data_IF_764353313837
#
_entry.id   IF_764353313837
#
_cell.length_a   1.000
_cell.length_b   1.000
_cell.length_c   1.000
_cell.angle_alpha   90.00
_cell.angle_beta   90.00
_cell.angle_gamma   90.00
#
_symmetry.space_group_name_H-M   'P 1'
#
loop_
_entity.id
_entity.type
_entity.pdbx_description
1 polymer ?
#
# COMPACT_ATOMS: atom_id res chain seq x y z
N UNK A 1 58.31 -15.10 12.46
CA UNK A 1 57.30 -15.00 12.11
C UNK A 1 56.21 -15.24 12.18
N UNK A 2 55.82 -15.50 13.52
CA UNK A 2 54.19 -14.91 14.06
C UNK A 2 53.40 -13.42 14.02
N UNK A 3 54.16 -12.53 13.80
CA UNK A 3 54.07 -11.48 13.82
C UNK A 3 53.84 -10.87 12.48
N UNK A 4 54.32 -10.92 11.26
CA UNK A 4 54.22 -10.75 9.37
C UNK A 4 52.60 -11.69 9.21
N UNK A 5 52.51 -12.94 9.66
CA UNK A 5 51.00 -13.34 9.54
C UNK A 5 50.08 -12.30 9.72
N UNK A 6 50.51 -11.97 10.97
CA UNK A 6 49.14 -11.36 11.70
C UNK A 6 49.14 -9.57 10.81
N UNK A 7 49.67 -9.07 10.53
CA UNK A 7 50.11 -8.35 9.63
C UNK A 7 49.31 -8.52 7.92
N UNK A 8 49.90 -9.48 7.47
CA UNK A 8 49.23 -9.78 6.26
C UNK A 8 47.84 -10.40 6.06
N UNK A 9 47.52 -10.45 7.55
CA UNK A 9 45.68 -11.43 7.80
C UNK A 9 44.81 -9.90 7.58
N UNK A 10 45.50 -8.86 8.67
CA UNK A 10 45.17 -7.57 8.66
C UNK A 10 44.46 -6.59 7.39
N UNK A 11 46.07 -6.89 6.61
CA UNK A 11 46.34 -6.06 5.31
C UNK A 11 45.41 -6.71 4.56
N UNK A 12 44.91 -8.51 4.02
CA UNK A 12 43.97 -8.65 3.58
C UNK A 12 42.45 -8.26 3.73
N UNK A 13 42.01 -8.93 5.09
CA UNK A 13 40.82 -8.22 5.74
C UNK A 13 40.52 -6.81 5.63
N UNK A 14 41.50 -5.61 5.50
CA UNK A 14 41.53 -4.69 5.05
C UNK A 14 41.22 -4.02 3.62
N UNK A 15 41.92 -4.97 3.11
CA UNK A 15 41.56 -5.00 1.12
C UNK A 15 40.18 -5.78 0.46
N UNK A 16 39.65 -6.50 1.53
CA UNK A 16 38.81 -7.09 1.27
C UNK A 16 37.40 -6.39 1.37
N UNK A 17 37.55 -5.73 2.60
CA UNK A 17 36.77 -4.72 3.05
C UNK A 17 36.82 -3.59 2.60
N UNK A 18 37.70 -2.89 1.89
CA UNK A 18 37.58 -1.67 0.96
C UNK A 18 37.15 -2.28 -0.87
N UNK A 19 37.34 -3.42 -1.14
CA UNK A 19 37.12 -3.74 -2.24
C UNK A 19 35.23 -3.89 -2.39
N UNK A 20 34.67 -4.71 -1.24
CA UNK A 20 33.47 -4.56 -0.65
C UNK A 20 32.76 -3.00 -1.24
N UNK A 21 33.32 -2.12 -0.52
CA UNK A 21 32.87 -0.51 -0.30
C UNK A 21 33.28 0.32 -1.53
N UNK A 22 34.00 -0.19 -2.43
CA UNK A 22 34.47 0.50 -4.13
C UNK A 22 33.22 0.11 -4.48
N UNK A 23 32.65 -1.07 -4.70
CA UNK A 23 31.51 -1.64 -5.45
C UNK A 23 30.24 -1.20 -5.04
N UNK A 24 29.60 -0.44 -4.33
CA UNK A 24 28.54 -0.24 -4.22
C UNK A 24 27.82 1.10 -5.28
N UNK A 25 26.96 0.94 -5.51
CA UNK A 25 25.95 2.35 -6.12
C UNK A 25 26.09 3.71 -5.52
N UNK A 26 25.88 4.64 -5.32
CA UNK A 26 25.60 6.07 -4.50
C UNK A 26 24.41 5.65 -3.72
N UNK A 27 23.17 5.03 -4.34
CA UNK A 27 22.38 4.79 -3.62
C UNK A 27 22.39 3.57 -2.88
N UNK A 28 23.23 2.84 -2.94
CA UNK A 28 23.09 1.01 -2.02
C UNK A 28 24.25 1.87 -0.98
N UNK A 29 24.90 2.67 -1.26
CA UNK A 29 26.15 3.66 -0.20
C UNK A 29 25.44 3.85 0.79
N UNK A 30 24.03 5.06 0.20
CA UNK A 30 23.48 5.75 0.77
C UNK A 30 22.34 5.28 2.23
N UNK A 31 21.75 4.13 1.33
CA UNK A 31 20.82 3.00 2.06
C UNK A 31 21.59 2.67 3.13
N UNK A 32 23.21 2.15 2.95
CA UNK A 32 24.06 1.62 4.28
C UNK A 32 24.41 2.58 5.47
N UNK A 33 24.62 4.02 5.08
CA UNK A 33 25.09 4.97 5.52
C UNK A 33 24.03 5.27 6.43
N UNK A 34 22.59 5.06 6.02
CA UNK A 34 22.02 5.86 6.60
C UNK A 34 20.40 4.80 7.59
N UNK A 35 21.29 3.44 7.73
CA UNK A 35 20.36 2.39 7.76
C UNK A 35 19.33 1.95 7.42
N UNK A 36 19.23 2.61 6.60
CA UNK A 36 17.70 2.23 5.22
C UNK A 36 17.73 0.89 5.50
N UNK A 37 16.02 0.35 5.45
CA UNK A 37 15.88 -1.57 5.56
C UNK A 37 15.17 -1.27 4.16
N UNK A 38 15.50 -1.88 3.36
CA UNK A 38 14.35 -1.99 1.89
C UNK A 38 13.68 -3.39 2.35
N UNK A 39 12.07 -2.62 1.74
CA UNK A 39 11.12 -3.73 1.92
C UNK A 39 10.73 -4.14 3.29
N UNK A 40 10.66 -2.57 4.45
CA UNK A 40 10.38 -3.60 5.78
C UNK A 40 9.57 -2.69 6.24
N UNK A 41 8.66 -2.83 6.95
CA UNK A 41 7.76 -1.67 8.05
C UNK A 41 8.03 -1.94 9.50
N UNK A 42 8.13 -1.51 10.35
CA UNK A 42 7.48 -1.50 11.83
C UNK A 42 6.17 -1.58 11.63
N UNK A 43 5.32 -3.14 12.20
CA UNK A 43 3.72 -2.31 12.32
C UNK A 43 3.35 -1.36 13.29
N UNK A 44 2.65 -0.56 13.45
CA UNK A 44 1.92 0.34 14.27
C UNK A 44 0.92 -0.62 15.44
N UNK A 45 1.13 0.46 16.10
CA UNK A 45 -0.19 -0.36 17.96
C UNK A 45 -0.89 -1.26 17.39
N UNK A 46 -1.14 -2.29 17.37
CA UNK A 46 -2.91 -2.73 16.94
C UNK A 46 -2.88 -4.01 15.91
N UNK A 47 -1.71 -3.29 14.86
CA UNK A 47 -1.17 -3.98 13.85
C UNK A 47 -0.01 -5.28 13.24
N UNK A 48 -0.58 -5.95 12.91
CA UNK A 48 0.47 -7.05 12.01
C UNK A 48 1.00 -7.08 10.96
N UNK A 49 2.60 -7.64 11.08
CA UNK A 49 2.53 -7.41 9.41
C UNK A 49 2.16 -9.06 8.78
N UNK A 50 1.96 -8.84 7.29
CA UNK A 50 1.45 -9.87 6.49
C UNK A 50 2.59 -9.53 5.49
N UNK A 51 2.56 -10.96 5.07
CA UNK A 51 3.00 -11.21 3.39
C UNK A 51 2.13 -12.19 2.70
N UNK A 52 1.75 -11.29 1.15
CA UNK A 52 0.97 -11.99 0.90
C UNK A 52 1.52 -12.90 -0.17
N UNK A 53 1.22 -13.87 -1.02
CA UNK A 53 1.32 -15.03 -2.21
C UNK A 53 2.65 -14.34 -3.33
N UNK A 54 2.51 -12.71 -3.61
CA UNK A 54 3.27 -12.24 -4.52
C UNK A 54 4.70 -11.25 -3.50
N UNK A 55 4.90 -11.33 -1.99
CA UNK A 55 6.08 -11.72 -1.23
C UNK A 55 5.41 -9.37 -1.19
N UNK A 56 4.10 -9.12 -1.41
CA UNK A 56 4.06 -7.90 -1.01
C UNK A 56 3.77 -7.58 0.21
N UNK A 57 4.74 -6.87 1.18
CA UNK A 57 3.90 -6.23 2.71
C UNK A 57 2.84 -5.85 2.95
N UNK A 58 1.88 -6.15 3.94
CA UNK A 58 0.94 -5.32 4.26
C UNK A 58 0.81 -5.14 5.98
N UNK A 59 0.14 -4.53 6.18
CA UNK A 59 -0.14 -4.16 7.79
C UNK A 59 -1.93 -4.80 8.02
N UNK A 60 -2.44 -5.27 9.15
CA UNK A 60 -3.63 -5.66 9.09
C UNK A 60 -3.44 -5.42 10.85
N UNK A 61 -4.98 -4.59 11.19
CA UNK A 61 -5.36 -4.46 12.61
C UNK A 61 -6.65 -4.79 12.84
N UNK A 62 -6.94 -5.61 13.99
CA UNK A 62 -8.56 -6.10 14.00
C UNK A 62 -8.81 -4.80 15.00
N UNK A 63 -9.62 -4.02 15.53
CA UNK A 63 -10.07 -2.96 16.19
C UNK A 63 -11.52 -3.04 16.90
N UNK A 64 -12.27 -4.17 17.23
CA UNK A 64 -13.64 -4.71 17.53
C UNK A 64 -14.12 -5.56 16.29
N UNK A 65 -15.23 -4.18 15.83
CA UNK A 65 -15.82 -4.55 14.58
C UNK A 65 -15.53 -3.86 13.28
N UNK A 66 -14.34 -3.11 13.64
CA UNK A 66 -13.85 -2.63 12.42
C UNK A 66 -12.04 -3.30 12.32
N UNK A 67 -12.07 -3.69 10.60
CA UNK A 67 -10.84 -4.00 10.24
C UNK A 67 -9.65 -3.36 9.10
N UNK A 68 -8.83 -3.12 10.06
CA UNK A 68 -7.81 -1.90 9.09
C UNK A 68 -6.92 -2.45 8.87
N UNK A 69 -6.84 -2.14 6.91
CA UNK A 69 -5.50 -2.94 6.64
C UNK A 69 -5.16 -1.76 5.86
N UNK A 70 -3.63 -2.01 5.60
CA UNK A 70 -2.54 -0.72 4.86
C UNK A 70 -1.61 -1.95 4.28
N UNK A 71 -1.91 -1.16 2.37
CA UNK A 71 -1.47 -2.31 1.81
C UNK A 71 -0.60 -1.28 1.01
N UNK A 72 0.14 -1.11 -0.19
CA UNK A 72 1.11 -0.45 -0.36
C UNK A 72 0.41 0.38 -1.85
N UNK A 73 0.14 1.59 -1.92
CA UNK A 73 -1.06 2.32 -2.48
C UNK A 73 -0.57 2.97 -3.84
N UNK A 74 0.32 3.56 -3.31
CA UNK A 74 1.19 4.81 -4.33
C UNK A 74 2.55 4.65 -3.56
N UNK A 75 3.19 4.76 -5.13
CA UNK A 75 4.94 4.43 -5.19
C UNK A 75 5.99 5.44 -5.88
N UNK A 76 6.47 6.34 -5.49
CA UNK A 76 7.46 7.74 -5.81
C UNK A 76 8.93 7.06 -6.21
N UNK A 77 9.33 7.10 -7.16
CA UNK A 77 10.93 7.54 -7.28
C UNK A 77 11.37 8.63 -6.41
N UNK A 78 12.24 8.61 -5.89
CA UNK A 78 12.45 9.73 -4.68
C UNK A 78 14.21 9.52 -4.63
N UNK A 79 14.71 10.92 -4.66
CA UNK A 79 16.23 11.10 -5.27
C UNK A 79 16.25 11.02 -3.43
N UNK A 80 17.66 10.81 -3.51
CA UNK A 80 18.70 10.99 -1.94
C UNK A 80 18.69 11.64 -1.26
N UNK A 81 18.04 13.14 -1.77
CA UNK A 81 17.82 14.49 -1.27
C UNK A 81 16.77 14.53 -0.22
N UNK A 82 15.54 13.89 -1.50
CA UNK A 82 14.20 14.15 -0.88
C UNK A 82 14.09 13.26 0.65
N UNK A 83 14.49 12.29 0.38
CA UNK A 83 15.02 10.80 0.83
C UNK A 83 15.03 11.05 2.51
N UNK A 84 16.46 12.32 2.61
CA UNK A 84 16.61 12.89 3.80
C UNK A 84 15.33 13.92 4.67
N UNK A 85 14.47 14.60 3.56
CA UNK A 85 13.30 15.00 4.78
C UNK A 85 12.19 13.83 4.90
N UNK A 86 11.84 12.79 4.35
CA UNK A 86 11.11 11.47 4.56
C UNK A 86 11.75 10.65 5.66
N UNK A 87 13.12 10.73 5.73
CA UNK A 87 13.55 9.84 6.84
C UNK A 87 13.40 10.83 8.75
N UNK A 88 13.38 12.07 8.39
CA UNK A 88 12.72 12.76 9.34
C UNK A 88 10.90 12.93 9.50
N UNK A 89 10.28 12.42 9.04
CA UNK A 89 9.15 11.86 9.24
C UNK A 89 8.70 11.16 10.22
N UNK A 90 7.58 11.00 10.61
CA UNK A 90 7.15 10.56 11.75
C UNK A 90 6.84 8.78 11.58
N UNK A 91 6.49 9.12 9.86
CA UNK A 91 5.66 8.37 9.29
C UNK A 91 6.58 7.19 8.54
N UNK A 92 7.61 7.51 8.40
CA UNK A 92 8.51 6.51 7.70
C UNK A 92 9.10 5.14 8.72
N UNK A 93 9.03 4.04 7.96
CA UNK A 93 9.12 2.81 8.78
C UNK A 93 8.01 2.31 8.95
N UNK A 94 6.79 3.24 8.81
CA UNK A 94 5.93 2.71 9.18
C UNK A 94 4.31 2.75 8.28
N UNK A 95 4.42 3.96 7.51
CA UNK A 95 2.93 3.98 6.59
C UNK A 95 4.05 4.59 5.22
N UNK A 96 5.30 5.01 5.38
CA UNK A 96 6.55 5.04 4.38
C UNK A 96 7.56 4.22 4.38
N UNK A 97 7.90 3.55 3.33
CA UNK A 97 9.35 2.68 2.89
C UNK A 97 9.60 2.81 2.13
N UNK A 98 10.92 2.46 1.98
CA UNK A 98 11.88 2.22 0.75
C UNK A 98 11.80 0.69 0.19
N UNK A 99 11.26 0.68 -0.72
CA UNK A 99 10.68 -0.69 -1.56
C UNK A 99 12.03 -1.48 -2.41
N UNK A 100 12.52 -0.32 -2.54
CA UNK A 100 13.58 -0.97 -3.76
C UNK A 100 15.07 0.41 -3.93
N UNK A 101 15.83 0.23 -4.76
CA UNK A 101 16.79 0.80 -5.17
C UNK A 101 17.00 0.52 -6.70
N UNK A 102 16.89 1.56 -7.36
CA UNK A 102 16.65 1.89 -9.03
C UNK A 102 17.85 1.64 -9.38
N UNK A 103 17.87 1.54 -10.89
CA UNK A 103 19.10 1.19 -11.57
C UNK A 103 20.31 2.88 -11.59
N UNK A 104 19.32 3.66 -11.53
CA UNK A 104 20.00 5.23 -11.67
C UNK A 104 20.13 5.77 -10.35
N UNK A 105 19.99 4.90 -9.14
CA UNK A 105 20.75 5.14 -7.93
C UNK A 105 19.72 6.30 -7.29
N UNK A 106 18.32 6.00 -7.76
CA UNK A 106 17.36 6.86 -7.37
C UNK A 106 16.23 5.41 -6.62
N UNK A 107 15.76 6.11 -5.05
CA UNK A 107 15.51 4.87 -4.16
C UNK A 107 13.45 4.84 -4.72
N UNK A 108 13.02 3.76 -5.12
CA UNK A 108 11.69 3.61 -4.90
C UNK A 108 10.72 3.46 -3.48
N UNK A 109 10.05 4.44 -3.08
CA UNK A 109 9.65 4.76 -2.34
C UNK A 109 8.07 4.47 -2.27
N UNK A 110 7.53 3.75 -1.41
CA UNK A 110 6.23 3.38 -1.02
C UNK A 110 5.62 3.84 -0.03
N UNK A 111 4.04 4.12 -0.55
CA UNK A 111 3.59 4.60 0.80
C UNK A 111 2.08 3.64 1.05
N UNK A 112 1.88 3.43 2.42
CA UNK A 112 0.35 2.71 2.99
C UNK A 112 -0.62 3.57 2.37
N UNK A 113 -1.89 3.06 1.93
CA UNK A 113 -2.81 3.58 1.78
C UNK A 113 -3.84 2.66 2.61
N UNK A 114 -4.56 3.01 3.53
CA UNK A 114 -5.33 2.31 4.43
C UNK A 114 -6.87 2.06 3.52
N UNK A 115 -7.56 1.00 3.60
CA UNK A 115 -8.67 0.64 3.86
C UNK A 115 -9.26 -0.02 4.80
N UNK A 116 -10.43 0.65 5.18
CA UNK A 116 -11.17 0.65 6.65
C UNK A 116 -12.47 -0.42 5.95
N UNK A 117 -12.69 -1.91 6.79
CA UNK A 117 -13.87 -2.57 6.86
C UNK A 117 -14.64 -2.25 8.42
N UNK A 118 -15.76 -2.48 8.07
CA UNK A 118 -16.62 -3.10 9.07
C UNK A 118 -17.37 -4.38 9.14
N UNK A 119 -17.62 -5.15 10.11
CA UNK A 119 -17.97 -6.57 9.91
C UNK A 119 -19.07 -6.33 11.05
N UNK A 120 -20.42 -6.40 10.48
CA UNK A 120 -21.63 -6.21 11.01
C UNK A 120 -22.33 -7.66 11.16
N UNK A 121 -22.68 -7.93 11.97
CA UNK A 121 -23.65 -9.30 12.31
C UNK A 121 -23.24 -10.55 10.98
N UNK A 122 -23.47 -10.81 9.89
CA UNK A 122 -23.09 -11.47 8.67
C UNK A 122 -22.94 -10.91 7.63
N UNK A 123 -22.45 -9.96 7.53
CA UNK A 123 -21.95 -8.82 6.59
C UNK A 123 -20.47 -8.18 6.73
N UNK A 124 -20.60 -7.75 5.39
CA UNK A 124 -18.71 -7.10 5.56
C UNK A 124 -19.03 -5.54 5.22
N UNK A 125 -18.71 -4.46 5.22
CA UNK A 125 -18.56 -3.49 4.93
C UNK A 125 -17.74 -2.61 4.61
N UNK A 126 -17.36 -2.20 3.54
CA UNK A 126 -15.95 -1.19 2.93
C UNK A 126 -16.58 0.42 3.65
N UNK A 127 -15.54 1.34 4.29
CA UNK A 127 -15.80 2.40 4.21
C UNK A 127 -15.15 2.77 3.04
N UNK A 128 -15.88 3.94 2.62
CA UNK A 128 -15.72 4.32 0.99
C UNK A 128 -16.10 6.35 1.52
N UNK A 129 -15.11 6.57 0.62
CA UNK A 129 -15.30 8.10 0.32
C UNK A 129 -16.24 8.57 -0.25
N UNK A 130 -17.73 8.83 -0.68
CA UNK A 130 -18.06 9.22 -1.53
C UNK A 130 -18.07 10.87 -2.35
N UNK A 131 -17.39 11.56 -1.65
CA UNK A 131 -16.35 12.88 -2.56
C UNK A 131 -15.33 12.12 -3.95
N UNK A 132 -15.55 12.27 -4.59
CA UNK A 132 -14.77 12.77 -5.85
C UNK A 132 -13.96 13.96 -5.42
N UNK A 133 -12.40 13.57 -6.02
CA UNK A 133 -11.84 14.55 -6.02
C UNK A 133 -12.31 15.71 -7.13
N UNK A 134 -11.86 16.94 -7.23
CA UNK A 134 -12.06 17.80 -8.22
C UNK A 134 -11.73 17.24 -9.98
N UNK A 135 -11.98 17.60 -11.02
CA UNK A 135 -11.24 17.08 -11.95
C UNK A 135 -9.61 17.75 -12.21
N UNK A 136 -9.42 18.89 -11.47
CA UNK A 136 -8.15 19.02 -11.77
C UNK A 136 -7.26 18.93 -10.79
N UNK A 137 -7.68 17.64 -9.71
CA UNK A 137 -6.46 17.32 -8.86
C UNK A 137 -5.76 16.66 -9.73
N UNK A 138 -6.53 15.54 -10.87
CA UNK A 138 -5.63 14.58 -11.54
C UNK A 138 -4.82 15.33 -12.70
N UNK A 139 -4.85 16.64 -13.29
CA UNK A 139 -4.74 17.04 -13.82
C UNK A 139 -3.37 17.96 -13.43
N UNK A 140 -3.70 18.31 -12.07
CA UNK A 140 -2.40 18.83 -11.08
C UNK A 140 -1.26 17.93 -10.88
N UNK A 141 -2.03 16.67 -10.57
CA UNK A 141 -1.10 15.57 -10.21
C UNK A 141 0.17 15.36 -11.51
N UNK A 142 -0.53 15.01 -12.55
CA UNK A 142 0.36 14.53 -14.08
C UNK A 142 1.07 15.82 -14.18
N UNK A 143 0.80 16.84 -13.71
CA UNK A 143 1.82 18.02 -14.05
C UNK A 143 2.61 17.94 -12.80
N UNK A 144 2.76 17.90 -11.96
CA UNK A 144 4.20 17.35 -10.88
C UNK A 144 4.71 16.45 -11.39
N UNK A 145 4.27 15.17 -11.24
CA UNK A 145 4.91 13.94 -12.32
C UNK A 145 5.57 13.99 -13.73
N UNK A 146 5.18 15.03 -14.03
CA UNK A 146 6.15 15.24 -15.94
C UNK A 146 7.16 15.70 -15.05
N UNK A 147 8.17 15.33 -15.76
CA UNK A 147 10.24 15.66 -16.01
C UNK A 147 10.50 17.22 -17.07
N UNK A 148 9.12 17.60 -17.32
CA UNK A 148 9.53 19.12 -17.82
C UNK A 148 9.37 20.33 -17.00
N UNK A 149 9.12 19.84 -15.96
CA UNK A 149 8.68 21.14 -14.55
C UNK A 149 9.51 21.43 -13.73
N UNK A 150 9.33 23.28 -14.02
CA UNK A 150 10.39 23.47 -13.17
C UNK A 150 10.63 23.03 -11.50
N UNK A 151 11.15 23.57 -10.87
CA UNK A 151 11.49 23.42 -9.37
C UNK A 151 10.42 24.69 -8.51
N UNK A 152 10.20 25.41 -9.22
CA UNK A 152 9.11 27.06 -8.42
C UNK A 152 8.12 26.32 -9.20
N UNK A 153 7.90 25.72 -10.45
CA UNK A 153 6.16 24.89 -10.62
C UNK A 153 5.98 24.12 -10.11
N UNK A 154 6.67 23.17 -9.50
CA UNK A 154 6.54 22.12 -9.06
C UNK A 154 5.96 22.35 -7.35
N UNK A 155 7.22 23.67 -6.83
CA UNK A 155 6.53 23.94 -5.96
C UNK A 155 4.84 24.72 -5.28
N UNK A 156 4.91 25.28 -7.01
CA UNK A 156 3.18 25.58 -7.24
C UNK A 156 2.23 24.80 -6.80
N UNK A 157 2.47 24.03 -7.93
CA UNK A 157 1.99 22.54 -8.18
C UNK A 157 1.50 21.72 -6.81
N UNK A 158 2.40 21.49 -6.39
CA UNK A 158 2.18 20.96 -4.72
C UNK A 158 1.29 21.73 -3.82
N UNK A 159 1.78 22.90 -3.75
CA UNK A 159 1.15 23.76 -2.95
C UNK A 159 -0.51 23.77 -3.48
N UNK A 160 -0.67 23.68 -4.43
CA UNK A 160 -2.08 23.74 -4.86
C UNK A 160 -2.75 22.16 -4.66
N UNK A 161 -2.24 20.82 -4.90
CA UNK A 161 -2.74 19.71 -4.57
C UNK A 161 -3.10 19.77 -2.99
N UNK A 162 -1.55 20.37 -2.06
CA UNK A 162 -1.86 20.37 -0.55
C UNK A 162 -3.23 21.21 -0.15
N UNK A 163 -3.64 21.89 -0.99
CA UNK A 163 -4.90 22.80 -1.00
C UNK A 163 -6.36 21.72 -1.30
N UNK A 164 -6.14 21.23 -2.28
CA UNK A 164 -7.31 20.42 -3.10
C UNK A 164 -7.54 19.32 -1.68
N UNK A 165 -6.07 18.58 -1.38
CA UNK A 165 -6.71 17.52 -0.67
C UNK A 165 -6.86 18.06 0.69
N UNK A 166 -6.29 19.26 1.45
CA UNK A 166 -6.84 19.70 2.41
C UNK A 166 -8.58 19.81 2.40
N UNK A 167 -9.03 20.73 1.37
CA UNK A 167 -10.61 20.81 0.99
C UNK A 167 -11.28 19.53 0.94
N UNK A 168 -10.80 18.45 0.33
CA UNK A 168 -10.94 17.09 0.20
C UNK A 168 -11.50 16.59 1.72
N UNK A 169 -10.33 16.68 2.04
CA UNK A 169 -10.22 16.23 3.90
C UNK A 169 -11.22 16.62 4.42
N UNK A 170 -11.55 18.21 4.72
CA UNK A 170 -12.40 18.85 5.29
C UNK A 170 -13.76 18.49 4.75
N UNK A 171 -14.38 18.12 4.07
CA UNK A 171 -15.24 17.48 2.87
C UNK A 171 -15.80 16.04 3.03
N UNK A 172 -14.59 15.44 3.05
CA UNK A 172 -15.04 14.38 3.23
C UNK A 172 -15.35 13.54 4.28
N UNK A 173 -16.38 12.72 3.70
CA UNK A 173 -17.50 11.72 4.99
C UNK A 173 -17.59 10.18 4.76
N UNK A 174 -16.43 9.75 5.47
CA UNK A 174 -16.61 8.18 5.33
C UNK A 174 -17.80 7.30 5.59
N UNK A 175 -18.61 6.63 4.41
CA UNK A 175 -19.48 6.11 4.59
C UNK A 175 -19.70 4.38 4.59
N UNK A 176 -20.35 3.90 5.29
CA UNK A 176 -20.25 2.27 4.91
C UNK A 176 -21.03 1.64 3.51
N UNK A 177 -20.09 0.77 2.76
CA UNK A 177 -20.61 0.52 1.56
C UNK A 177 -20.70 -1.20 1.74
N UNK A 178 -21.80 -1.95 1.85
CA UNK A 178 -22.26 -3.24 1.90
C UNK A 178 -21.22 -4.06 1.04
N UNK A 179 -20.36 -4.86 0.56
CA UNK A 179 -19.36 -5.44 -0.03
C UNK A 179 -19.82 -6.88 0.09
N UNK A 180 -20.26 -7.32 0.43
CA UNK A 180 -20.39 -8.98 0.98
C UNK A 180 -21.21 -9.27 2.37
N UNK A 181 -22.30 -9.86 2.07
CA UNK A 181 -23.16 -10.81 2.82
C UNK A 181 -23.70 -12.14 2.03
N UNK A 182 -23.11 -13.24 2.84
CA UNK A 182 -23.04 -14.56 2.09
C UNK A 182 -24.70 -14.89 1.56
N UNK A 183 -25.89 -14.37 2.67
CA UNK A 183 -27.06 -14.95 1.75
C UNK A 183 -27.72 -14.29 0.95
N UNK A 184 -26.98 -13.03 0.78
CA UNK A 184 -27.45 -11.98 -0.78
C UNK A 184 -26.94 -12.86 -2.06
N UNK A 185 -25.97 -13.81 -2.11
CA UNK A 185 -25.50 -14.83 -3.17
C UNK A 185 -26.09 -16.58 -2.49
N UNK A 186 -26.90 -16.67 -2.13
CA UNK A 186 -27.49 -17.45 -2.52
C UNK A 186 -27.93 -17.95 -3.80
N UNK A 187 -28.97 -17.06 -4.31
CA UNK A 187 -29.64 -17.31 -5.93
C UNK A 187 -28.95 -16.96 -6.97
N UNK A 188 -28.06 -15.76 -7.00
CA UNK A 188 -27.06 -15.19 -7.74
C UNK A 188 -25.75 -14.69 -6.66
N UNK A 189 -24.99 -14.67 -8.28
CA UNK A 189 -23.58 -14.65 -8.09
C UNK A 189 -23.62 -13.07 -8.64
N UNK A 190 -24.12 -12.08 -8.81
CA UNK A 190 -24.06 -10.56 -8.90
C UNK A 190 -25.13 -10.23 -8.59
N UNK A 191 -24.76 -9.44 -7.66
CA UNK A 191 -25.69 -7.93 -7.07
C UNK A 191 -25.54 -6.66 -6.77
N UNK A 192 -26.62 -6.07 -6.87
CA UNK A 192 -26.65 -4.33 -6.64
C UNK A 192 -27.48 -4.23 -5.61
N UNK A 193 -26.36 -3.99 -4.29
CA UNK A 193 -27.45 -3.28 -3.15
C UNK A 193 -28.04 -2.12 -3.47
N UNK A 194 -29.24 -2.13 -2.79
CA UNK A 194 -30.03 -1.01 -2.81
C UNK A 194 -29.01 0.46 -2.29
N UNK A 195 -28.89 1.57 -2.68
CA UNK A 195 -28.12 2.84 -2.75
C UNK A 195 -28.02 3.20 -1.30
N UNK A 196 -28.87 3.04 -0.19
CA UNK A 196 -28.64 3.20 1.13
C UNK A 196 -27.40 1.98 1.80
N UNK A 197 -27.88 0.85 1.30
CA UNK A 197 -26.49 0.27 1.55
C UNK A 197 -25.06 -0.31 0.82
N UNK A 198 -24.98 0.45 -0.40
CA UNK A 198 -24.29 0.64 -1.52
C UNK A 198 -24.41 2.43 -2.36
N UNK A 199 -23.81 3.08 -1.42
CA UNK A 199 -24.08 4.23 -1.98
C UNK A 199 -23.33 5.15 -3.52
N UNK A 200 -22.53 4.51 -3.51
CA UNK A 200 -21.52 4.27 -4.96
C UNK A 200 -22.56 3.49 -6.16
N UNK A 201 -23.38 2.83 -5.69
CA UNK A 201 -24.37 1.74 -6.66
C UNK A 201 -23.51 0.58 -7.48
N UNK A 202 -22.17 0.36 -7.12
CA UNK A 202 -21.08 -0.87 -7.35
C UNK A 202 -22.19 -2.15 -7.86
N UNK A 203 -21.26 -2.64 -8.35
CA UNK A 203 -21.73 -4.43 -9.08
C UNK A 203 -21.15 -4.92 -7.91
N UNK A 204 -21.47 -6.07 -7.32
CA UNK A 204 -20.91 -6.75 -6.68
C UNK A 204 -20.94 -8.38 -7.53
N UNK A 205 -19.57 -9.04 -7.37
CA UNK A 205 -20.05 -10.70 -8.04
C UNK A 205 -19.09 -11.73 -7.12
N UNK A 206 -19.58 -12.61 -6.61
CA UNK A 206 -19.03 -13.73 -6.10
C UNK A 206 -18.70 -14.69 -7.10
N UNK A 207 -17.20 -14.13 -6.96
CA UNK A 207 -16.28 -14.81 -9.21
C UNK A 207 -16.59 -16.53 -8.18
N UNK A 208 -15.66 -16.51 -6.47
CA UNK A 208 -16.05 -17.87 -6.58
C UNK A 208 -16.36 -18.59 -5.35
N UNK A 209 -16.67 -19.37 -4.78
CA UNK A 209 -16.80 -20.25 -3.62
C UNK A 209 -16.08 -20.91 -3.32
N UNK A 210 -15.40 -21.79 -2.74
CA UNK A 210 -14.21 -22.84 -2.79
C UNK A 210 -14.01 -22.87 -1.45
N UNK A 211 -13.83 -24.73 -0.77
CA UNK A 211 -13.31 -24.89 0.12
C UNK A 211 -11.93 -24.70 0.33
N UNK A 212 -10.90 -24.53 0.80
CA UNK A 212 -9.70 -24.04 1.10
C UNK A 212 -9.30 -24.38 2.34
N UNK A 213 -8.60 -25.73 2.37
CA UNK A 213 -8.43 -26.09 3.94
C UNK A 213 -9.22 -26.27 4.69
N UNK A 214 -10.36 -26.69 4.49
CA UNK A 214 -11.79 -27.01 5.09
C UNK A 214 -12.55 -25.81 5.34
N UNK A 215 -12.08 -24.67 5.03
CA UNK A 215 -12.75 -23.99 5.06
C UNK A 215 -13.88 -22.70 4.10
N UNK A 216 -15.07 -22.72 3.98
CA UNK A 216 -15.55 -22.01 3.07
C UNK A 216 -14.54 -20.58 2.63
N UNK A 217 -14.21 -20.47 1.19
CA UNK A 217 -13.70 -18.98 0.66
C UNK A 217 -14.72 -18.30 -0.27
N UNK A 218 -14.39 -17.07 -0.20
CA UNK A 218 -15.35 -16.49 -0.96
C UNK A 218 -14.77 -15.04 -1.61
N UNK A 219 -14.72 -15.35 -2.86
CA UNK A 219 -14.38 -13.85 -3.68
C UNK A 219 -14.88 -13.35 -4.32
N UNK A 220 -14.66 -11.94 -3.87
CA UNK A 220 -15.72 -10.85 -4.37
C UNK A 220 -15.00 -9.95 -5.03
N UNK A 221 -15.76 -9.69 -6.17
CA UNK A 221 -14.98 -8.85 -6.73
C UNK A 221 -16.39 -7.51 -7.09
N UNK A 222 -15.49 -6.32 -6.57
CA UNK A 222 -16.50 -4.89 -6.78
C UNK A 222 -16.03 -4.53 -7.83
N UNK A 223 -17.06 -4.25 -8.89
CA UNK A 223 -16.89 -2.98 -10.13
C UNK A 223 -17.89 -1.99 -9.92
N UNK A 224 -16.78 -0.80 -9.79
CA UNK A 224 -16.87 0.39 -9.52
C UNK A 224 -17.37 0.96 -10.68
N UNK A 225 -18.67 1.60 -10.72
CA UNK A 225 -19.08 2.45 -12.19
C UNK A 225 -18.85 3.78 -11.51
N UNK A 226 -17.46 4.20 -11.65
CA UNK A 226 -17.18 5.82 -11.92
C UNK A 226 -17.99 6.56 -12.17
N UNK A 227 -18.42 7.89 -12.01
CA UNK A 227 -19.53 8.88 -12.71
C UNK A 227 -18.98 9.31 -13.59
N UNK A 228 -17.92 8.99 -14.76
CA UNK A 228 -17.66 9.34 -16.26
C UNK A 228 -17.24 7.99 -16.62
N UNK A 229 -17.58 6.77 -16.39
CA UNK A 229 -17.53 5.34 -17.24
C UNK A 229 -16.18 5.10 -17.44
N UNK A 230 -15.39 5.36 -16.86
CA UNK A 230 -14.02 4.78 -16.13
C UNK A 230 -14.68 3.41 -15.07
N UNK A 231 -14.60 2.13 -15.43
CA UNK A 231 -14.73 0.99 -15.00
C UNK A 231 -13.34 0.52 -14.03
N UNK A 232 -13.56 0.83 -12.91
CA UNK A 232 -12.00 0.39 -11.81
C UNK A 232 -12.78 -1.38 -11.12
N UNK A 233 -11.71 -2.07 -11.10
CA UNK A 233 -12.51 -3.75 -10.80
C UNK A 233 -11.34 -4.28 -9.69
N UNK A 234 -11.58 -4.43 -8.41
CA UNK A 234 -10.99 -4.93 -7.22
C UNK A 234 -11.94 -6.02 -6.34
N UNK A 235 -10.73 -7.38 -6.06
CA UNK A 235 -11.44 -7.81 -5.12
C UNK A 235 -10.51 -8.33 -4.29
N UNK A 236 -11.63 -9.07 -3.12
CA UNK A 236 -11.26 -9.50 -1.87
C UNK A 236 -11.63 -11.16 -1.85
N UNK A 237 -10.82 -11.79 -1.10
CA UNK A 237 -10.97 -13.28 -0.44
C UNK A 237 -11.29 -13.05 0.42
N UNK A 238 -12.23 -13.79 0.91
CA UNK A 238 -12.83 -13.64 2.32
C UNK A 238 -13.33 -15.34 2.80
N UNK A 239 -13.41 -15.70 4.14
CA UNK A 239 -13.73 -16.52 4.35
C UNK A 239 -14.99 -16.33 5.00
N UNK A 240 -15.66 -17.64 5.79
CA UNK A 240 -16.93 -17.56 6.64
C UNK A 240 -16.79 -16.62 8.04
N UNK A 241 -15.86 -16.95 7.96
CA UNK A 241 -15.29 -15.84 9.29
C UNK A 241 -15.29 -13.95 9.03
N UNK A 242 -15.45 -13.94 7.72
CA UNK A 242 -14.47 -12.73 7.31
C UNK A 242 -13.29 -12.19 7.42
N UNK A 243 -12.60 -13.42 7.94
CA UNK A 243 -10.84 -12.97 7.74
C UNK A 243 -10.48 -12.99 6.06
N UNK A 244 -9.56 -12.41 5.74
CA UNK A 244 -9.54 -11.94 4.03
C UNK A 244 -7.76 -12.79 4.07
N UNK A 245 -8.42 -14.23 3.03
CA UNK A 245 -7.53 -15.40 2.57
C UNK A 245 -6.59 -15.05 2.00
N UNK A 246 -6.48 -14.07 1.12
CA UNK A 246 -5.36 -13.68 0.31
C UNK A 246 -4.39 -13.22 1.04
N UNK A 247 -4.69 -12.83 2.41
CA UNK A 247 -3.67 -11.78 3.06
C UNK A 247 -2.98 -12.89 3.81
N UNK A 248 -4.28 -13.69 4.81
CA UNK A 248 -3.62 -14.78 6.07
C UNK A 248 -3.18 -15.83 5.82
N UNK A 249 -3.38 -16.46 3.93
CA UNK A 249 -3.13 -17.75 3.65
C UNK A 249 -2.62 -17.62 2.34
N UNK A 250 -0.83 -18.09 1.73
CA UNK A 250 -1.19 -18.40 0.51
C UNK A 250 -0.53 -19.49 0.55
N UNK A 251 -1.30 -20.84 0.12
CA UNK A 251 -0.57 -22.25 -0.50
C UNK A 251 0.49 -21.94 -0.84
N UNK A 252 1.67 -23.02 0.11
CA UNK A 252 3.31 -22.92 -0.51
C UNK A 252 2.52 -23.86 -1.66
N UNK A 253 3.72 -23.09 -2.92
CA UNK A 253 3.90 -23.74 -3.99
C UNK A 253 4.65 -25.04 -3.78
#
# INVERSE_FOLDING_TARGET
MRAQFLAFFLLCAAGAAAQADASLTSAQRFVQEHGIRLNTVTPLPGFRLYYNCDSFLFLRGDFGDTIRILTPGLSSRTSQAEMLELLRSPDYGRTVFVESIMDDSDLYVSYYRETMFLRRHDSLFEFVDTLSYPPLYQEVLTRLFSDSTSDAEQARLQARLDSIQKDHETRSRLTTKLIFAPKAFARSRRRRFPRRLNPVGDWILLEDKSRVMGRWVYTIRINNNEKKGEETSYAYAIDEHFRFFWWEFCPGR
#
